data_IF_612259699661
#
_entry.id   IF_612259699661
#
_cell.length_a   1.000
_cell.length_b   1.000
_cell.length_c   1.000
_cell.angle_alpha   90.00
_cell.angle_beta   90.00
_cell.angle_gamma   90.00
#
_symmetry.space_group_name_H-M   'P 1'
#
loop_
_entity.id
_entity.type
_entity.pdbx_description
1 polymer ?
#
# COMPACT_ATOMS: atom_id res chain seq x y z
N UNK A 1 -13.20 -13.69 -8.65
CA UNK A 1 -13.26 -12.49 -7.94
C UNK A 1 -13.02 -11.45 -9.27
N UNK A 2 -13.11 -10.21 -9.17
CA UNK A 2 -12.73 -9.06 -10.36
C UNK A 2 -12.32 -7.91 -9.19
N UNK A 3 -11.27 -7.42 -9.70
CA UNK A 3 -10.35 -6.33 -9.43
C UNK A 3 -10.70 -4.95 -10.14
N UNK A 4 -10.68 -4.08 -9.17
CA UNK A 4 -11.30 -2.78 -9.59
C UNK A 4 -10.39 -1.67 -9.06
N UNK A 5 -10.13 -0.36 -9.15
CA UNK A 5 -9.30 0.75 -8.51
C UNK A 5 -9.91 0.49 -7.19
N UNK A 6 -9.30 0.93 -6.33
CA UNK A 6 -9.64 0.88 -5.07
C UNK A 6 -10.12 -0.37 -4.34
N UNK A 7 -10.09 -1.43 -4.90
CA UNK A 7 -10.41 -2.65 -4.32
C UNK A 7 -8.80 -3.24 -3.85
N UNK A 8 -8.77 -2.94 -2.47
CA UNK A 8 -7.72 -3.89 -1.67
C UNK A 8 -7.97 -5.19 -1.61
N UNK A 9 -7.32 -6.57 -1.74
CA UNK A 9 -7.26 -7.88 -1.30
C UNK A 9 -5.92 -8.56 -0.37
N UNK A 10 -6.31 -9.68 0.26
CA UNK A 10 -5.42 -10.09 0.71
C UNK A 10 -5.65 -11.84 0.40
N UNK A 11 -4.45 -12.09 -0.10
CA UNK A 11 -4.89 -13.71 0.01
C UNK A 11 -3.65 -14.16 0.94
N UNK A 12 -4.17 -15.57 2.00
CA UNK A 12 -2.72 -15.95 2.65
C UNK A 12 -3.15 -17.14 2.39
N UNK A 13 -2.07 -17.82 1.69
CA UNK A 13 -1.83 -19.04 1.18
C UNK A 13 -1.82 -20.08 2.09
N UNK A 14 -1.24 -20.17 3.43
CA UNK A 14 -0.95 -20.78 4.78
C UNK A 14 -0.83 -22.21 4.36
N UNK A 15 -1.26 -23.40 4.18
CA UNK A 15 -1.18 -24.22 4.08
C UNK A 15 -0.93 -24.60 2.25
N UNK A 16 -1.22 -24.18 1.54
CA UNK A 16 -1.13 -23.66 0.18
C UNK A 16 -2.81 -23.50 -1.07
N UNK A 17 -2.35 -22.80 -1.95
CA UNK A 17 -3.24 -22.19 -2.42
C UNK A 17 -2.42 -22.61 -4.01
N UNK A 18 -3.72 -22.88 -5.32
CA UNK A 18 -3.93 -22.53 -6.61
C UNK A 18 -4.52 -21.28 -6.93
N UNK A 19 -3.72 -20.41 -7.50
CA UNK A 19 -5.14 -19.12 -8.32
C UNK A 19 -4.01 -18.61 -9.38
N UNK A 20 -4.95 -17.84 -9.59
CA UNK A 20 -4.21 -16.93 -11.23
C UNK A 20 -5.17 -15.73 -11.45
N UNK A 21 -4.22 -14.71 -11.70
CA UNK A 21 -4.75 -13.01 -12.11
C UNK A 21 -4.71 -12.71 -13.68
N UNK A 22 -5.21 -12.70 -14.28
CA UNK A 22 -5.78 -11.98 -16.10
C UNK A 22 -6.15 -11.08 -16.08
N UNK A 23 -5.79 -10.22 -16.83
CA UNK A 23 -6.36 -8.95 -17.38
C UNK A 23 -7.34 -9.42 -18.45
N UNK A 24 -8.53 -9.61 -18.11
CA UNK A 24 -10.04 -9.99 -18.61
C UNK A 24 -10.26 -8.82 -19.88
N UNK A 25 -9.50 -8.00 -20.11
CA UNK A 25 -9.79 -7.02 -21.49
C UNK A 25 -8.51 -7.19 -22.55
N UNK A 26 -9.37 -7.48 -23.77
CA UNK A 26 -8.58 -7.95 -24.83
C UNK A 26 -7.71 -6.31 -25.41
N UNK A 27 -8.39 -5.21 -25.25
CA UNK A 27 -7.60 -3.68 -25.69
C UNK A 27 -7.06 -2.78 -24.74
N UNK A 28 -6.88 -2.93 -22.78
CA UNK A 28 -7.07 -2.29 -22.01
C UNK A 28 -6.03 -2.58 -21.44
N UNK A 29 -4.57 -2.29 -21.06
CA UNK A 29 -3.95 -2.44 -19.67
C UNK A 29 -4.58 -2.27 -18.66
N UNK A 30 -3.89 -3.33 -17.90
CA UNK A 30 -4.13 -3.38 -16.35
C UNK A 30 -2.69 -3.23 -15.72
N UNK A 31 -3.05 -2.28 -14.73
CA UNK A 31 -1.96 -1.72 -13.60
C UNK A 31 -2.55 -2.37 -12.33
N UNK A 32 -1.60 -2.65 -12.00
CA UNK A 32 -2.16 -3.43 -10.27
C UNK A 32 -0.50 -3.74 -9.20
N UNK A 33 -1.08 -3.54 -7.94
CA UNK A 33 0.18 -3.71 -6.93
C UNK A 33 0.23 -4.75 -6.87
N UNK A 34 1.02 -5.83 -6.55
CA UNK A 34 0.99 -7.05 -6.03
C UNK A 34 2.29 -6.72 -4.86
N UNK A 35 2.02 -7.45 -3.58
CA UNK A 35 3.33 -7.33 -2.79
C UNK A 35 2.95 -8.78 -1.79
N UNK A 36 4.03 -9.35 -1.70
CA UNK A 36 4.28 -10.48 -0.44
C UNK A 36 5.02 -10.00 1.11
N UNK A 37 4.16 -10.40 1.96
CA UNK A 37 4.21 -10.00 3.20
C UNK A 37 4.38 -11.37 3.93
N UNK A 38 5.76 -11.53 4.19
CA UNK A 38 5.51 -13.06 5.22
C UNK A 38 5.05 -12.83 6.59
N UNK A 39 4.17 -13.73 6.89
CA UNK A 39 3.25 -14.20 7.96
C UNK A 39 4.51 -14.34 9.59
N UNK A 40 4.01 -13.83 10.82
CA UNK A 40 4.41 -14.31 12.24
C UNK A 40 3.72 -15.89 11.98
N UNK A 41 3.06 -16.31 11.12
CA UNK A 41 2.57 -17.71 11.64
C UNK A 41 2.13 -18.20 10.12
N UNK A 42 2.93 -19.96 10.07
CA UNK A 42 3.11 -20.73 9.53
C UNK A 42 1.97 -21.56 9.31
N UNK A 43 1.85 -22.22 8.04
CA UNK A 43 0.70 -23.02 8.20
C UNK A 43 -0.56 -22.80 8.30
N UNK A 44 -0.72 -21.77 8.52
CA UNK A 44 -2.40 -21.49 8.59
C UNK A 44 -3.18 -21.82 7.34
N UNK A 45 -4.82 -22.22 7.73
CA UNK A 45 -5.73 -22.41 6.81
C UNK A 45 -5.55 -21.12 5.72
N UNK A 46 -5.53 -21.50 4.75
CA UNK A 46 -5.59 -20.49 3.37
C UNK A 46 -7.08 -19.45 3.98
N UNK A 47 -6.68 -18.10 3.02
CA UNK A 47 -7.80 -17.08 3.73
C UNK A 47 -8.10 -15.94 2.72
N UNK A 48 -9.10 -15.26 2.44
CA UNK A 48 -9.12 -14.11 1.81
C UNK A 48 -10.10 -13.49 2.03
N UNK A 49 -9.30 -11.71 1.43
CA UNK A 49 -10.37 -10.76 1.95
C UNK A 49 -10.17 -10.12 0.63
N UNK A 50 -11.41 -9.18 1.16
CA UNK A 50 -11.52 -8.10 0.06
C UNK A 50 -11.49 -6.76 0.79
N UNK A 51 -11.54 -5.16 0.61
CA UNK A 51 -12.37 -4.12 1.02
C UNK A 51 -11.92 -3.09 0.10
N UNK A 52 -13.31 -2.21 -0.28
CA UNK A 52 -13.25 -1.23 -0.88
C UNK A 52 -12.71 -0.06 -0.19
N UNK A 53 -11.73 0.63 0.03
CA UNK A 53 -11.10 1.54 0.05
C UNK A 53 -11.45 2.65 -0.59
N UNK A 54 -11.69 2.92 -1.48
CA UNK A 54 -12.11 4.73 -2.02
C UNK A 54 -12.22 5.53 -1.89
N UNK A 55 -13.60 5.37 -0.88
CA UNK A 55 -14.22 6.28 0.02
C UNK A 55 -13.67 6.79 1.04
N UNK A 56 -12.42 5.99 1.80
CA UNK A 56 -11.05 6.32 2.76
C UNK A 56 -10.34 7.31 1.79
N UNK A 57 -9.75 6.33 0.43
CA UNK A 57 -8.38 6.98 -0.65
C UNK A 57 -9.25 8.32 -0.38
N UNK A 58 -10.73 8.35 -0.63
CA UNK A 58 -10.92 10.36 -1.28
C UNK A 58 -11.05 10.86 -0.45
N UNK A 59 -11.03 11.09 0.72
CA UNK A 59 -10.19 12.21 1.79
C UNK A 59 -9.42 12.56 1.90
N UNK A 60 -8.51 11.87 1.35
CA UNK A 60 -7.09 12.80 1.22
C UNK A 60 -6.26 11.92 2.40
N UNK A 61 -5.20 12.27 3.09
CA UNK A 61 -3.96 11.61 3.40
C UNK A 61 -3.48 10.40 3.43
N UNK A 62 -3.05 9.87 4.35
CA UNK A 62 -2.84 8.58 4.36
C UNK A 62 -3.96 7.21 5.09
N UNK A 63 -4.70 6.22 4.69
CA UNK A 63 -5.34 5.46 5.42
C UNK A 63 -4.62 4.12 5.07
N UNK A 64 -4.77 3.25 6.29
CA UNK A 64 -4.58 2.04 6.51
C UNK A 64 -5.44 0.97 5.33
N UNK A 65 -4.91 0.57 4.47
CA UNK A 65 -5.10 -0.39 3.29
C UNK A 65 -4.98 -1.93 4.35
N UNK A 66 -3.94 -2.64 4.92
CA UNK A 66 -3.73 -3.45 5.71
C UNK A 66 -2.98 -3.42 7.04
N UNK A 67 -2.92 -4.01 8.14
CA UNK A 67 -2.89 -4.25 9.08
C UNK A 67 -2.41 -5.32 9.79
N UNK A 68 -1.27 -5.67 10.59
CA UNK A 68 -1.36 -6.25 11.60
C UNK A 68 -1.43 -5.63 13.09
N UNK A 69 -1.11 -4.70 13.09
CA UNK A 69 -1.94 -3.91 14.22
C UNK A 69 -2.91 -3.69 14.59
N UNK A 70 -4.06 -3.88 14.15
CA UNK A 70 -5.51 -4.08 14.40
C UNK A 70 -6.12 -2.70 13.86
N UNK A 71 -5.83 -1.94 12.85
CA UNK A 71 -6.52 -1.00 12.18
C UNK A 71 -8.13 -1.15 12.03
N UNK A 72 -8.90 -0.66 12.47
CA UNK A 72 -10.46 -1.19 11.71
C UNK A 72 -11.07 -0.92 10.91
N UNK A 73 -10.41 0.18 10.05
CA UNK A 73 -10.39 0.24 8.43
C UNK A 73 -9.44 -0.28 7.21
N UNK A 74 -8.79 -1.51 7.96
CA UNK A 74 -7.82 -1.88 6.65
C UNK A 74 -7.93 -3.91 7.29
N UNK A 75 -7.69 -4.26 6.31
CA UNK A 75 -7.57 -5.66 5.93
C UNK A 75 -6.48 -6.36 6.86
N UNK A 76 -6.81 -7.24 7.57
CA UNK A 76 -5.86 -8.32 8.56
C UNK A 76 -5.18 -8.89 8.10
N UNK A 77 -3.84 -8.46 8.26
CA UNK A 77 -2.80 -9.31 7.68
C UNK A 77 -1.66 -10.18 9.53
N UNK A 78 -1.27 -11.17 9.14
CA UNK A 78 -0.96 -11.78 9.67
C UNK A 78 0.28 -11.37 10.39
N UNK A 79 1.10 -10.52 10.18
CA UNK A 79 2.27 -9.49 10.42
C UNK A 79 1.82 -8.73 11.00
N UNK A 80 2.24 -8.95 12.81
CA UNK A 80 1.87 -7.94 13.68
C UNK A 80 2.74 -6.71 14.34
N UNK A 81 3.68 -7.03 13.76
CA UNK A 81 4.46 -5.42 12.97
C UNK A 81 4.48 -4.30 11.81
N UNK A 82 3.73 -5.05 10.70
CA UNK A 82 3.42 -4.53 9.61
C UNK A 82 2.26 -3.80 9.60
N UNK A 83 2.08 -2.48 8.87
CA UNK A 83 0.91 -2.00 8.07
C UNK A 83 1.31 -1.24 6.86
N UNK A 84 0.40 -1.81 5.75
CA UNK A 84 0.35 -0.76 4.96
C UNK A 84 -0.71 0.30 4.59
N UNK A 85 0.05 1.23 4.43
CA UNK A 85 -0.91 2.89 4.01
C UNK A 85 -0.66 3.33 2.48
N UNK A 86 -2.00 3.53 2.06
CA UNK A 86 -2.41 3.98 0.87
C UNK A 86 -2.82 5.44 0.98
N UNK A 87 -2.45 6.47 0.00
CA UNK A 87 -3.00 7.68 -0.01
C UNK A 87 -3.11 7.88 -1.62
N UNK A 88 -4.46 8.81 -2.07
CA UNK A 88 -4.40 8.94 -2.91
C UNK A 88 -4.73 10.98 -3.01
N UNK A 89 -3.38 11.48 -3.19
CA UNK A 89 -2.70 12.93 -2.72
C UNK A 89 -3.08 13.71 -3.95
N UNK A 90 -3.80 14.84 -3.53
CA UNK A 90 -4.46 15.87 -4.37
C UNK A 90 -2.56 16.45 -5.13
N UNK A 91 -2.81 17.59 -5.74
CA UNK A 91 -1.58 18.17 -5.87
C UNK A 91 -1.17 18.98 -5.00
N UNK A 92 -0.01 18.65 -4.54
CA UNK A 92 0.60 19.80 -3.34
C UNK A 92 0.46 19.52 -1.90
N UNK A 93 -0.62 18.06 -1.78
CA UNK A 93 -0.95 17.39 -0.45
C UNK A 93 0.36 17.02 0.28
N UNK A 94 0.60 17.33 0.95
CA UNK A 94 1.51 17.06 2.06
C UNK A 94 0.82 16.15 3.51
N UNK A 95 1.86 14.53 3.13
CA UNK A 95 1.69 14.12 4.03
C UNK A 95 3.06 13.94 5.23
N UNK A 96 2.23 13.00 6.26
CA UNK A 96 4.11 12.67 7.54
C UNK A 96 4.01 11.49 6.62
N UNK A 97 4.89 10.91 6.61
CA UNK A 97 5.48 9.31 6.23
C UNK A 97 5.16 8.43 7.77
N UNK A 98 4.59 7.46 7.63
CA UNK A 98 4.70 6.68 9.20
C UNK A 98 6.00 6.29 9.69
N UNK A 99 5.63 6.69 11.24
CA UNK A 99 7.07 6.61 12.08
C UNK A 99 7.14 4.94 12.11
N UNK A 100 8.25 4.30 11.82
CA UNK A 100 8.12 2.66 12.38
C UNK A 100 10.29 2.81 11.90
N UNK A 101 10.62 1.65 12.50
CA UNK A 101 12.06 1.39 12.17
C UNK A 101 12.38 1.04 10.82
N UNK A 102 11.12 0.56 9.89
CA UNK A 102 11.63 0.39 8.83
C UNK A 102 10.46 0.81 8.00
N UNK A 103 10.17 1.58 6.91
CA UNK A 103 9.43 2.32 6.36
C UNK A 103 10.36 2.14 4.33
N UNK A 104 9.00 1.63 3.86
CA UNK A 104 8.90 1.64 2.36
C UNK A 104 8.34 2.47 1.51
N UNK A 105 8.64 3.42 0.91
CA UNK A 105 7.69 4.24 0.25
C UNK A 105 7.73 3.72 -1.32
N UNK A 106 6.45 3.60 -1.81
CA UNK A 106 6.45 3.57 -3.23
C UNK A 106 5.51 4.84 -3.78
N UNK A 107 6.12 5.09 -5.01
CA UNK A 107 4.73 5.99 -5.98
C UNK A 107 4.12 5.08 -6.96
N UNK A 108 3.12 4.13 -7.10
CA UNK A 108 2.25 4.07 -8.42
C UNK A 108 2.00 4.55 -9.51
N UNK A 109 1.76 5.92 -9.21
CA UNK A 109 1.69 6.94 -10.22
C UNK A 109 1.83 8.17 -9.81
N UNK A 110 1.53 8.97 -10.61
CA UNK A 110 2.24 10.47 -10.05
C UNK A 110 3.35 10.99 -9.74
N UNK A 111 4.12 11.85 -9.17
CA UNK A 111 4.93 11.98 -8.88
C UNK A 111 5.32 12.46 -6.77
N UNK A 112 6.18 12.37 -6.28
CA UNK A 112 5.87 13.08 -4.98
C UNK A 112 7.37 13.42 -4.39
N UNK A 113 7.71 14.36 -3.71
CA UNK A 113 9.13 14.97 -3.15
C UNK A 113 9.31 14.27 -2.02
N UNK A 114 10.03 13.55 -0.94
CA UNK A 114 10.06 13.15 -0.31
C UNK A 114 11.13 13.97 0.55
N UNK A 115 10.99 14.31 1.48
CA UNK A 115 12.35 15.21 2.89
C UNK A 115 13.36 14.29 2.45
N UNK A 116 14.29 14.43 2.51
CA UNK A 116 15.87 13.95 2.91
C UNK A 116 16.19 12.76 1.85
N UNK A 117 15.01 12.34 0.60
CA UNK A 117 15.23 11.56 -0.56
C UNK A 117 15.43 12.27 -1.61
N UNK A 118 14.57 13.00 -1.95
CA UNK A 118 14.12 14.34 -2.93
C UNK A 118 13.32 13.75 -3.93
N UNK A 119 13.02 13.87 -5.47
CA UNK A 119 12.13 13.75 -6.23
C UNK A 119 11.83 12.35 -6.67
N UNK A 120 10.37 11.72 -6.58
CA UNK A 120 10.08 10.80 -6.56
C UNK A 120 9.50 10.54 -8.15
N UNK A 121 9.38 9.58 -9.08
CA UNK A 121 8.46 9.60 -10.47
C UNK A 121 7.94 8.60 -10.12
N UNK A 122 6.36 7.70 -10.50
CA UNK A 122 5.91 6.86 -10.91
C UNK A 122 6.88 6.26 -11.59
N UNK A 123 7.23 4.67 -10.44
CA UNK A 123 7.54 3.36 -10.21
C UNK A 123 8.65 3.44 -9.24
N UNK A 124 9.10 4.59 -8.87
CA UNK A 124 10.64 4.99 -7.92
C UNK A 124 10.04 4.61 -6.44
N UNK A 125 10.81 3.93 -5.53
CA UNK A 125 10.60 3.46 -4.18
C UNK A 125 11.91 3.92 -3.30
N UNK A 126 11.66 4.46 -2.04
CA UNK A 126 12.60 4.80 -1.20
C UNK A 126 12.30 3.53 0.51
N UNK A 127 13.50 2.98 0.88
CA UNK A 127 13.41 2.29 1.78
C UNK A 127 14.51 3.33 2.98
N UNK A 128 13.94 3.79 4.31
CA UNK A 128 13.69 4.30 5.51
C UNK A 128 14.22 3.48 6.50
N UNK A 129 15.13 3.96 7.38
CA UNK A 129 15.41 3.03 8.51
C UNK A 129 15.62 4.18 9.75
N UNK A 130 15.00 4.47 10.98
CA UNK A 130 14.65 5.57 12.06
C UNK A 130 14.41 6.49 11.44
N UNK A 131 14.15 6.85 10.47
CA UNK A 131 14.14 8.24 9.58
C UNK A 131 13.34 9.44 10.45
N UNK A 132 12.34 8.54 11.21
CA UNK A 132 10.62 9.69 11.72
C UNK A 132 9.93 9.53 11.11
N UNK A 133 9.49 10.86 10.79
CA UNK A 133 8.11 10.93 10.24
C UNK A 133 8.39 12.50 9.49
N UNK A 134 8.85 12.25 7.83
CA UNK A 134 9.68 12.89 6.94
C UNK A 134 8.36 13.53 6.46
N UNK A 135 8.17 14.97 5.72
CA UNK A 135 7.16 14.83 4.82
C UNK A 135 7.32 14.23 3.72
N UNK A 136 6.16 13.40 3.05
CA UNK A 136 6.13 13.45 1.59
C UNK A 136 5.12 14.70 1.03
N UNK A 137 5.65 15.40 -0.39
CA UNK A 137 4.35 16.25 -0.61
C UNK A 137 4.39 15.52 -2.28
N UNK A 138 3.05 15.57 -2.78
CA UNK A 138 2.49 15.35 -3.97
C UNK A 138 3.08 16.18 -4.79
N UNK A 139 3.05 15.90 -6.04
CA UNK A 139 3.72 16.24 -7.33
C UNK A 139 2.57 17.71 -8.08
N UNK A 140 2.79 18.33 -8.54
CA UNK A 140 1.89 19.46 -9.74
C UNK A 140 0.30 18.48 -10.33
N UNK A 141 0.59 17.19 -10.54
CA UNK A 141 -0.82 16.19 -11.00
C UNK A 141 -1.28 15.17 -9.83
N UNK A 142 -0.25 15.37 -8.71
CA UNK A 142 -1.11 14.84 -7.18
C UNK A 142 -0.04 13.66 -7.69
N UNK A 143 -0.30 12.74 -6.43
CA UNK A 143 -0.12 10.95 -6.66
C UNK A 143 -0.33 10.40 -5.80
N UNK A 144 -0.52 9.21 -6.45
CA UNK A 144 -0.62 7.70 -5.58
C UNK A 144 0.45 7.22 -4.76
N UNK A 145 0.34 6.49 -3.50
CA UNK A 145 1.58 6.45 -2.71
C UNK A 145 0.78 4.99 -1.70
N UNK A 146 1.97 4.41 -1.79
CA UNK A 146 2.25 2.57 -1.01
C UNK A 146 3.05 2.77 -0.37
N UNK A 147 2.66 2.87 1.31
CA UNK A 147 3.77 2.65 2.24
C UNK A 147 3.74 1.86 3.11
N UNK A 148 4.83 0.96 3.41
CA UNK A 148 5.27 0.09 4.19
C UNK A 148 5.66 0.50 5.12
N UNK A 149 5.26 0.72 6.24
CA UNK A 149 6.03 0.71 8.11
C UNK A 149 5.52 -1.05 8.57
N UNK A 150 6.94 -0.80 8.73
CA UNK A 150 7.44 -2.26 9.56
C UNK A 150 8.29 -2.24 11.15
N UNK A 151 7.99 -2.89 12.03
CA UNK A 151 8.51 -2.93 13.36
C UNK A 151 10.05 -3.58 13.14
#
# INVERSE_FOLDING_TARGET
GVLYPGLAQRMSAGTCIWHSEMNNSASTDVHFVQMWVPPDTESVNPGYEQLDINAELDKGGLVPIASGKGHEAAISIRQRGAVLWGGRLAAGEVVAVPDDRHVHVFVPRGSATLDGAGPLAAGDAVRLTGAGTPSLTAGPDGAEVLIWATA
#
